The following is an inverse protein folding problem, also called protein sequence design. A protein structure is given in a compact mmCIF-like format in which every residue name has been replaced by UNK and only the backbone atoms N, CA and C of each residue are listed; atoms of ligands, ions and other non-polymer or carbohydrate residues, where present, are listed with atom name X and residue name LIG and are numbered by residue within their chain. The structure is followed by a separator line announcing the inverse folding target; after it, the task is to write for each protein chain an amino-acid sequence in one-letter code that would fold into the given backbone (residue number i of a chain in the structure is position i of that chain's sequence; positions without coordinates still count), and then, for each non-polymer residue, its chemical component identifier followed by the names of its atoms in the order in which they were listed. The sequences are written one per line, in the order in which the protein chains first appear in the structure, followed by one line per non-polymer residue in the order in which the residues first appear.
data_IF_564912966174
#
_entry.id   IF_564912966174
#
_cell.length_a   1.000
_cell.length_b   1.000
_cell.length_c   1.000
_cell.angle_alpha   90.00
_cell.angle_beta   90.00
_cell.angle_gamma   90.00
#
_symmetry.space_group_name_H-M   'P 1'
#
loop_
_entity.id
_entity.type
_entity.pdbx_description
1 polymer ?
#
# COMPACT_ATOMS: atom_id res chain seq x y z
N UNK A 1 33.19 -44.10 -48.28
CA UNK A 1 32.36 -44.16 -47.35
C UNK A 1 31.49 -43.32 -47.95
N UNK A 2 29.91 -44.04 -48.04
CA UNK A 2 28.91 -43.56 -48.27
C UNK A 2 28.46 -41.74 -48.03
N UNK A 3 27.55 -41.54 -49.23
CA UNK A 3 26.89 -39.91 -48.72
C UNK A 3 25.99 -40.53 -47.67
N UNK A 4 25.06 -41.40 -48.02
CA UNK A 4 24.12 -41.44 -46.79
C UNK A 4 24.91 -41.84 -45.09
N UNK A 5 26.05 -42.34 -45.32
CA UNK A 5 26.68 -42.39 -43.99
C UNK A 5 26.93 -41.05 -43.01
N UNK A 6 27.20 -39.88 -43.99
CA UNK A 6 27.63 -38.79 -43.83
C UNK A 6 26.40 -38.27 -42.93
N UNK A 7 25.19 -38.22 -43.96
CA UNK A 7 24.19 -37.91 -43.70
C UNK A 7 23.98 -38.29 -42.00
N UNK A 8 23.61 -39.65 -41.85
CA UNK A 8 23.26 -40.36 -40.89
C UNK A 8 24.22 -39.63 -39.46
N UNK A 9 24.93 -39.61 -39.46
CA UNK A 9 26.22 -38.69 -38.59
C UNK A 9 26.11 -37.47 -38.32
N UNK A 10 25.81 -36.71 -39.48
CA UNK A 10 25.34 -35.44 -39.12
C UNK A 10 24.46 -35.54 -38.27
N UNK A 11 22.94 -36.18 -38.61
CA UNK A 11 21.64 -36.17 -38.12
C UNK A 11 21.67 -36.60 -36.55
N UNK A 12 22.74 -37.12 -36.12
CA UNK A 12 22.85 -38.06 -34.86
C UNK A 12 23.56 -36.98 -34.17
N UNK A 13 24.64 -36.83 -34.90
CA UNK A 13 25.01 -35.46 -33.90
C UNK A 13 24.46 -34.57 -33.47
N UNK A 14 23.40 -33.96 -34.91
CA UNK A 14 22.75 -33.04 -34.39
C UNK A 14 21.62 -33.06 -33.46
N UNK A 15 21.08 -34.58 -33.55
CA UNK A 15 19.94 -34.56 -32.04
C UNK A 15 20.77 -34.69 -30.65
N UNK A 16 21.90 -34.89 -30.71
CA UNK A 16 22.99 -35.31 -29.20
C UNK A 16 22.89 -33.58 -28.99
N UNK A 17 23.63 -32.28 -29.79
CA UNK A 17 23.57 -31.43 -29.58
C UNK A 17 22.00 -30.49 -28.97
N UNK A 18 21.47 -30.99 -29.74
CA UNK A 18 19.60 -30.66 -29.40
C UNK A 18 19.08 -30.94 -28.35
N UNK A 19 18.98 -32.58 -27.97
CA UNK A 19 19.13 -32.56 -26.26
C UNK A 19 20.28 -31.90 -25.70
N UNK A 20 21.59 -31.99 -25.61
CA UNK A 20 22.04 -30.82 -24.70
C UNK A 20 21.76 -29.45 -24.71
N UNK A 21 21.64 -28.95 -25.68
CA UNK A 21 21.06 -27.89 -26.02
C UNK A 21 19.77 -27.41 -24.68
N UNK A 22 18.65 -28.27 -25.24
CA UNK A 22 17.37 -27.88 -24.66
C UNK A 22 17.73 -27.60 -23.43
N UNK A 23 18.85 -29.03 -22.51
CA UNK A 23 19.20 -29.34 -21.16
C UNK A 23 19.77 -27.87 -20.52
N UNK A 24 20.44 -27.55 -21.61
CA UNK A 24 21.35 -26.16 -20.90
C UNK A 24 20.47 -25.03 -20.93
N UNK A 25 19.46 -24.86 -21.78
CA UNK A 25 18.29 -23.63 -22.23
C UNK A 25 17.78 -23.78 -20.78
N UNK A 26 17.22 -25.09 -20.25
CA UNK A 26 16.28 -25.40 -19.17
C UNK A 26 16.99 -25.06 -18.24
N UNK A 27 17.97 -25.27 -17.59
CA UNK A 27 18.89 -25.17 -16.93
C UNK A 27 19.22 -23.38 -16.56
N UNK A 28 19.86 -22.83 -17.05
CA UNK A 28 19.47 -21.13 -17.86
C UNK A 28 18.40 -20.87 -17.26
N UNK A 29 17.01 -20.94 -17.61
CA UNK A 29 16.26 -20.10 -17.26
C UNK A 29 15.57 -20.73 -16.41
N UNK A 30 16.10 -22.02 -15.50
CA UNK A 30 15.83 -22.29 -14.08
C UNK A 30 16.43 -21.38 -13.15
N UNK A 31 18.05 -21.11 -13.53
CA UNK A 31 18.81 -20.79 -12.56
C UNK A 31 18.27 -18.85 -13.04
N UNK A 32 17.94 -18.28 -13.71
CA UNK A 32 17.64 -17.51 -13.54
C UNK A 32 16.45 -16.89 -13.62
N UNK A 33 15.14 -17.85 -13.78
CA UNK A 33 13.99 -18.16 -12.64
C UNK A 33 14.05 -17.79 -10.96
N UNK A 34 15.49 -18.79 -10.71
CA UNK A 34 15.35 -18.73 -9.15
C UNK A 34 16.05 -17.63 -8.65
N UNK A 35 17.23 -16.98 -9.62
CA UNK A 35 17.45 -15.72 -8.92
C UNK A 35 16.89 -14.39 -9.17
N UNK A 36 16.25 -14.39 -10.27
CA UNK A 36 14.60 -13.46 -10.46
C UNK A 36 13.89 -13.87 -8.72
N UNK A 37 13.78 -15.02 -8.35
CA UNK A 37 12.72 -15.37 -7.40
C UNK A 37 13.52 -14.94 -6.24
N UNK A 38 15.20 -15.11 -5.96
CA UNK A 38 15.49 -15.02 -4.88
C UNK A 38 15.72 -13.49 -4.77
N UNK A 39 15.68 -12.20 -6.12
CA UNK A 39 15.12 -11.15 -5.76
C UNK A 39 14.07 -10.75 -4.46
N UNK A 40 13.05 -11.73 -4.20
CA UNK A 40 11.73 -11.54 -3.50
C UNK A 40 11.39 -12.68 -2.83
N UNK A 41 12.78 -13.07 -1.32
CA UNK A 41 12.19 -13.47 -0.31
C UNK A 41 11.66 -13.20 0.78
N UNK A 42 10.75 -13.91 1.92
CA UNK A 42 10.14 -13.41 2.84
C UNK A 42 11.02 -12.17 3.49
N UNK A 43 12.30 -12.85 4.14
CA UNK A 43 13.02 -11.91 4.93
C UNK A 43 13.45 -10.48 4.48
N UNK A 44 13.65 -10.56 2.94
CA UNK A 44 13.55 -9.39 2.31
C UNK A 44 12.44 -8.12 2.12
N UNK A 45 11.21 -8.88 1.73
CA UNK A 45 10.04 -8.32 2.07
C UNK A 45 10.12 -7.56 3.61
N UNK A 46 9.94 -8.45 4.87
CA UNK A 46 10.24 -8.10 5.73
C UNK A 46 10.84 -6.79 6.19
N UNK A 47 12.58 -6.56 5.60
CA UNK A 47 13.20 -5.51 5.81
C UNK A 47 12.58 -4.74 4.76
N UNK A 48 11.79 -5.00 4.08
CA UNK A 48 11.64 -3.60 3.26
C UNK A 48 10.44 -3.27 3.96
N UNK A 49 9.71 -4.21 4.25
CA UNK A 49 8.20 -3.46 4.84
C UNK A 49 8.74 -2.68 6.19
N UNK A 50 9.48 -3.11 7.27
CA UNK A 50 10.04 -2.33 8.40
C UNK A 50 10.81 -1.07 7.80
N UNK A 51 11.48 -0.74 6.92
CA UNK A 51 11.77 0.40 6.27
C UNK A 51 10.43 1.25 5.75
N UNK A 52 9.50 0.66 5.02
CA UNK A 52 8.19 1.33 4.63
C UNK A 52 7.58 2.13 5.54
N UNK A 53 7.12 1.27 6.86
CA UNK A 53 6.71 1.51 7.78
C UNK A 53 7.38 2.14 8.59
N UNK A 54 8.43 2.51 9.14
CA UNK A 54 9.51 3.71 9.68
C UNK A 54 9.44 5.16 8.60
N UNK A 55 8.96 4.83 7.64
CA UNK A 55 9.05 5.97 6.83
C UNK A 55 7.64 6.50 6.83
N UNK A 56 6.59 5.74 6.79
CA UNK A 56 5.49 6.41 7.46
C UNK A 56 4.94 6.75 9.08
N UNK A 57 6.07 6.87 9.93
CA UNK A 57 5.32 6.93 11.08
C UNK A 57 6.67 8.46 11.50
N UNK A 58 5.59 8.79 12.86
CA UNK A 58 6.39 9.95 13.18
C UNK A 58 7.71 9.86 13.60
N UNK A 59 8.74 10.90 13.06
CA UNK A 59 10.36 10.60 13.56
C UNK A 59 10.13 11.82 14.68
N UNK A 60 10.64 10.90 15.90
CA UNK A 60 10.68 11.90 17.01
C UNK A 60 11.74 13.02 17.41
N UNK A 61 12.67 13.01 16.15
CA UNK A 61 13.51 13.82 15.95
C UNK A 61 13.11 14.88 15.19
N UNK A 62 11.74 14.74 13.93
CA UNK A 62 11.44 15.99 13.52
C UNK A 62 10.00 15.80 13.45
N UNK A 63 9.64 16.92 14.81
CA UNK A 63 8.02 16.88 14.83
C UNK A 63 7.15 17.13 13.66
N UNK A 64 7.61 17.39 12.69
CA UNK A 64 7.02 18.44 11.61
C UNK A 64 6.43 17.14 10.68
N UNK A 65 7.00 16.04 10.39
CA UNK A 65 6.83 14.77 9.91
C UNK A 65 5.11 13.91 10.64
N UNK A 66 5.32 14.10 12.24
CA UNK A 66 4.02 13.87 12.54
C UNK A 66 2.61 14.20 11.42
N UNK A 67 2.81 14.96 10.81
CA UNK A 67 1.39 16.01 10.13
C UNK A 67 0.90 14.72 8.94
N UNK A 68 1.98 14.00 8.29
CA UNK A 68 1.60 13.18 7.42
C UNK A 68 2.28 11.80 8.06
N UNK A 69 2.10 11.82 8.64
CA UNK A 69 2.37 10.24 9.51
C UNK A 69 1.09 9.26 10.16
N UNK A 70 1.60 8.21 9.65
CA UNK A 70 0.02 7.10 9.96
C UNK A 70 -0.33 7.69 11.57
N UNK A 71 -1.46 8.07 12.34
CA UNK A 71 -1.56 8.14 13.61
C UNK A 71 -1.18 6.67 14.59
N UNK A 72 -0.67 7.07 15.82
CA UNK A 72 -0.40 5.92 16.74
C UNK A 72 -2.09 5.37 16.79
N UNK A 73 -3.17 6.06 17.20
CA UNK A 73 -4.48 4.98 17.22
C UNK A 73 -4.66 4.60 16.17
N UNK A 74 -4.32 4.80 14.77
CA UNK A 74 -4.80 3.93 13.59
C UNK A 74 -4.10 2.41 13.41
N UNK A 75 -3.20 2.91 14.18
CA UNK A 75 -1.72 1.28 14.33
C UNK A 75 -2.46 0.35 15.61
N UNK A 76 -2.84 1.10 16.52
CA UNK A 76 -2.76 0.47 17.68
C UNK A 76 -4.39 -0.30 17.64
N UNK A 77 -5.52 0.12 16.48
CA UNK A 77 -6.55 -0.72 16.11
C UNK A 77 -6.60 -1.42 15.23
N UNK A 78 -5.34 -1.45 14.52
CA UNK A 78 -5.37 -1.92 12.90
C UNK A 78 -5.24 -3.94 13.50
N UNK A 79 -6.44 -4.69 12.87
CA UNK A 79 -6.15 -5.77 12.53
C UNK A 79 -5.48 -6.51 11.54
N UNK A 80 -5.24 -5.86 10.82
CA UNK A 80 -3.87 -6.21 9.74
C UNK A 80 -2.91 -5.04 8.84
N UNK A 81 -1.63 -5.25 8.36
CA UNK A 81 -1.02 -4.84 7.57
C UNK A 81 -1.09 -5.25 6.62
N UNK A 82 -0.97 -4.61 5.52
CA UNK A 82 -0.22 -4.97 4.20
C UNK A 82 0.41 -3.58 3.83
N UNK A 83 1.63 -3.85 3.82
CA UNK A 83 3.15 -3.35 3.31
C UNK A 83 3.77 -3.67 2.05
N UNK A 84 3.73 -2.56 1.14
CA UNK A 84 4.60 -3.09 -0.35
C UNK A 84 4.73 -1.83 -0.96
N UNK A 85 5.88 -2.50 -2.13
CA UNK A 85 6.25 -1.17 -2.83
C UNK A 85 5.59 -1.80 -4.36
N UNK A 86 5.49 -0.54 -5.25
CA UNK A 86 5.10 -0.70 -6.31
C UNK A 86 5.90 0.17 -7.51
N UNK A 87 6.38 -0.50 -8.18
CA UNK A 87 6.79 -0.04 -9.87
C UNK A 87 6.27 0.43 -10.63
N UNK A 88 5.93 1.86 -11.00
CA UNK A 88 4.46 2.21 -12.44
C UNK A 88 5.54 2.74 -13.24
N UNK A 89 5.28 2.42 -14.45
CA UNK A 89 5.60 3.14 -15.44
C UNK A 89 4.29 3.08 -16.32
N UNK A 90 4.70 4.09 -17.31
CA UNK A 90 3.47 4.34 -18.52
C UNK A 90 3.76 5.34 -19.44
N UNK A 91 3.68 5.26 -20.79
CA UNK A 91 3.04 6.07 -22.32
C UNK A 91 2.24 5.80 -22.29
N UNK A 92 0.70 6.70 -22.27
CA UNK A 92 -0.51 6.05 -22.92
C UNK A 92 -1.00 4.88 -22.21
N UNK A 93 0.06 3.85 -22.49
CA UNK A 93 -0.31 2.81 -21.48
C UNK A 93 0.43 2.35 -20.22
N UNK A 94 0.17 2.07 -19.24
CA UNK A 94 0.30 1.94 -18.06
C UNK A 94 0.65 0.38 -17.24
N UNK A 95 1.73 -0.30 -16.71
CA UNK A 95 1.75 -1.29 -16.27
C UNK A 95 2.53 -0.87 -14.62
N UNK A 96 2.07 -1.56 -13.73
CA UNK A 96 2.24 -1.75 -12.00
C UNK A 96 2.66 -3.25 -11.77
N UNK A 97 3.87 -3.11 -11.30
CA UNK A 97 4.25 -4.37 -10.58
C UNK A 97 4.74 -4.08 -8.80
N UNK A 98 4.50 -5.04 -7.96
CA UNK A 98 4.89 -4.83 -6.47
C UNK A 98 4.92 -5.76 -6.27
N UNK A 99 5.66 -5.76 -4.97
CA UNK A 99 6.11 -6.96 -3.89
C UNK A 99 5.63 -6.36 -2.49
N UNK A 100 5.53 -7.33 -1.32
CA UNK A 100 5.36 -6.97 -0.04
C UNK A 100 5.03 -8.13 0.92
N UNK A 101 4.69 -7.66 2.40
CA UNK A 101 4.12 -8.54 3.18
C UNK A 101 2.70 -8.04 3.45
N UNK A 102 2.10 -8.53 3.82
CA UNK A 102 0.86 -8.64 5.01
C UNK A 102 1.23 -9.59 6.50
N UNK A 103 0.38 -8.75 6.97
CA UNK A 103 0.06 -9.55 8.73
C UNK A 103 -0.87 -9.17 9.50
N UNK A 104 -1.51 -10.16 10.27
CA UNK A 104 -2.99 -9.79 10.77
C UNK A 104 -2.80 -9.70 12.79
N UNK A 105 -3.57 -8.92 13.02
CA UNK A 105 -3.42 -9.11 14.57
C UNK A 105 -4.32 -10.54 15.21
N UNK A 106 -3.66 -11.21 16.16
CA UNK A 106 -4.39 -12.59 16.72
C UNK A 106 -4.93 -12.03 17.51
N UNK A 107 -5.78 -13.03 18.07
CA UNK A 107 -7.18 -12.87 19.15
C UNK A 107 -6.17 -12.15 20.67
N UNK A 108 -4.94 -12.63 20.56
CA UNK A 108 -3.90 -12.79 22.00
C UNK A 108 -3.34 -11.04 21.64
N UNK A 109 -3.80 -10.27 20.37
CA UNK A 109 -2.93 -9.20 20.27
C UNK A 109 -1.64 -9.36 19.66
N UNK A 110 -0.81 -10.18 19.75
CA UNK A 110 0.43 -10.16 19.15
C UNK A 110 -0.15 -10.35 17.38
N UNK A 111 1.11 -10.15 16.48
CA UNK A 111 1.19 -10.74 15.48
C UNK A 111 1.37 -11.64 14.53
N UNK A 112 0.35 -12.19 13.51
CA UNK A 112 0.67 -13.44 12.66
C UNK A 112 2.15 -13.29 12.13
N UNK A 113 2.26 -15.34 11.64
CA UNK A 113 3.33 -15.02 10.76
C UNK A 113 2.81 -13.92 9.47
N UNK A 114 4.08 -13.41 8.51
CA UNK A 114 3.95 -12.34 7.41
C UNK A 114 3.23 -13.29 6.03
N UNK A 115 2.57 -13.28 5.61
CA UNK A 115 2.55 -13.58 3.77
C UNK A 115 2.77 -12.74 3.17
N UNK A 116 4.07 -13.06 2.33
CA UNK A 116 4.51 -12.46 0.86
C UNK A 116 3.01 -12.06 -0.23
N UNK A 117 3.00 -11.36 -0.74
CA UNK A 117 2.10 -10.62 -1.23
C UNK A 117 2.42 -9.87 -2.93
N UNK A 118 2.40 -10.23 -3.90
CA UNK A 118 1.95 -9.50 -4.93
C UNK A 118 1.33 -8.42 -5.53
N UNK A 119 1.35 -7.26 -6.09
CA UNK A 119 0.68 -6.91 -6.80
C UNK A 119 0.79 -6.34 -8.48
N UNK A 120 0.06 -6.38 -9.22
CA UNK A 120 0.25 -6.01 -10.77
C UNK A 120 -1.18 -5.20 -11.29
N UNK A 121 -0.91 -4.39 -11.68
CA UNK A 121 -2.53 -3.76 -12.88
C UNK A 121 -1.62 -3.37 -14.10
N UNK A 122 -2.76 -2.99 -15.24
CA UNK A 122 -2.48 -2.54 -16.21
C UNK A 122 -3.35 -1.36 -16.68
N UNK A 123 -3.24 -0.27 -17.15
CA UNK A 123 -4.09 0.38 -17.55
C UNK A 123 -3.89 1.45 -18.41
N UNK A 124 -4.50 2.34 -18.69
CA UNK A 124 -4.82 3.34 -20.34
C UNK A 124 -4.72 4.76 -20.17
N UNK A 125 -4.03 6.17 -20.08
CA UNK A 125 -4.63 6.97 -19.43
C UNK A 125 -3.59 7.96 -19.98
N UNK A 126 -4.34 9.14 -20.32
CA UNK A 126 -3.14 10.39 -20.63
C UNK A 126 -1.84 10.35 -19.53
N UNK A 127 -1.30 9.62 -19.38
CA UNK A 127 0.06 9.91 -18.51
C UNK A 127 1.01 9.70 -19.56
N UNK A 128 2.88 10.15 -18.58
CA UNK A 128 3.35 9.55 -19.24
C UNK A 128 4.66 9.87 -17.36
N UNK A 129 5.68 8.92 -17.74
CA UNK A 129 6.52 8.73 -16.07
C UNK A 129 6.63 7.55 -15.79
N UNK A 130 7.47 7.12 -14.80
CA UNK A 130 7.83 6.16 -13.64
C UNK A 130 8.10 6.63 -12.44
N UNK A 131 7.39 5.87 -11.09
CA UNK A 131 7.69 6.13 -10.12
C UNK A 131 7.88 4.76 -8.97
N UNK A 132 8.29 4.69 -8.08
CA UNK A 132 8.05 3.53 -6.82
C UNK A 132 6.97 4.81 -6.24
N UNK A 133 6.04 3.48 -5.48
CA UNK A 133 4.95 4.14 -4.52
C UNK A 133 5.22 2.97 -3.82
N UNK A 134 5.06 3.67 -2.36
CA UNK A 134 5.51 2.76 -1.71
C UNK A 134 4.45 2.86 -0.77
N UNK A 135 3.27 1.87 -0.08
CA UNK A 135 1.95 1.75 0.52
C UNK A 135 1.64 0.92 2.15
N UNK A 136 1.18 1.52 2.69
CA UNK A 136 0.52 0.79 4.15
C UNK A 136 -0.85 0.71 3.93
N UNK A 137 -1.14 0.05 3.83
CA UNK A 137 -2.73 -0.47 4.14
C UNK A 137 -2.98 -0.79 5.48
N UNK A 138 -3.87 -0.34 6.15
CA UNK A 138 -4.36 -0.53 7.39
C UNK A 138 -5.83 -1.15 7.21
N UNK A 139 -5.84 -2.33 7.71
CA UNK A 139 -6.80 -3.38 8.00
C UNK A 139 -7.79 -2.70 9.50
N UNK A 140 -9.00 -1.94 9.01
CA UNK A 140 -9.50 -2.06 10.21
C UNK A 140 -10.52 -3.26 10.50
N UNK A 141 -10.78 -3.99 10.23
CA UNK A 141 -11.88 -4.93 10.88
C UNK A 141 -11.15 -6.54 10.61
N UNK A 142 -11.89 -7.51 11.24
CA UNK A 142 -11.07 -8.86 10.46
C UNK A 142 -11.71 -9.52 9.54
N UNK A 143 -12.83 -8.72 8.83
CA UNK A 143 -13.28 -9.25 7.27
C UNK A 143 -12.64 -8.72 6.80
N UNK A 144 -11.96 -7.57 6.77
CA UNK A 144 -11.12 -7.47 5.96
C UNK A 144 -9.93 -8.14 5.75
N UNK A 145 -9.41 -8.63 6.87
CA UNK A 145 -8.18 -9.30 7.03
C UNK A 145 -8.50 -10.62 6.09
N UNK A 146 -9.35 -11.51 6.58
CA UNK A 146 -10.29 -12.48 5.96
C UNK A 146 -10.47 -12.61 4.33
N UNK A 147 -10.65 -11.58 4.13
CA UNK A 147 -11.36 -11.04 2.58
C UNK A 147 -9.76 -11.30 1.80
N UNK A 148 -8.75 -10.13 2.38
CA UNK A 148 -7.39 -10.44 2.11
C UNK A 148 -6.28 -12.25 2.02
N UNK A 149 -7.15 -12.81 3.16
CA UNK A 149 -6.37 -14.23 3.46
C UNK A 149 -7.10 -15.07 2.48
N UNK A 150 -8.69 -15.39 2.09
CA UNK A 150 -9.07 -16.32 1.60
C UNK A 150 -9.31 -15.76 0.30
N UNK A 151 -9.02 -14.69 0.00
CA UNK A 151 -9.65 -14.56 -1.71
C UNK A 151 -8.31 -14.59 -2.70
N UNK A 152 -7.33 -14.94 -2.26
CA UNK A 152 -5.90 -15.28 -2.77
C UNK A 152 -6.11 -13.59 -4.09
N UNK A 153 -7.12 -12.99 -4.16
CA UNK A 153 -6.83 -11.89 -5.24
C UNK A 153 -7.95 -10.66 -4.57
N UNK A 154 -6.90 -9.66 -4.14
CA UNK A 154 -7.73 -8.80 -3.25
C UNK A 154 -7.84 -7.45 -4.97
N UNK A 155 -8.97 -7.26 -5.08
CA UNK A 155 -8.93 -6.08 -6.18
C UNK A 155 -9.34 -4.75 -5.16
N UNK A 156 -8.55 -3.71 -5.41
CA UNK A 156 -8.99 -2.22 -4.56
C UNK A 156 -9.91 -1.71 -5.34
N UNK A 157 -10.96 -1.15 -4.79
CA UNK A 157 -12.14 -0.24 -5.33
C UNK A 157 -13.09 -0.97 -5.86
N UNK A 158 -12.81 -2.28 -5.45
CA UNK A 158 -14.16 -3.75 -6.63
C UNK A 158 -14.64 -4.48 -5.36
N UNK A 159 -14.01 -5.72 -4.31
CA UNK A 159 -14.37 -6.06 -3.08
C UNK A 159 -14.62 -5.81 -2.17
N UNK A 160 -13.23 -4.43 -1.91
CA UNK A 160 -13.39 -4.11 -0.53
C UNK A 160 -12.96 -2.23 -1.09
N UNK A 161 -13.85 -1.62 -0.79
CA UNK A 161 -13.40 0.18 -0.21
C UNK A 161 -12.14 0.26 0.49
N UNK A 162 -11.27 0.86 0.01
CA UNK A 162 -10.55 1.68 0.46
C UNK A 162 -10.54 3.39 0.39
N UNK A 163 -10.17 3.70 1.51
CA UNK A 163 -10.05 5.37 1.95
C UNK A 163 -8.98 5.67 2.32
N UNK A 164 -8.54 6.74 1.41
CA UNK A 164 -7.57 7.37 2.23
C UNK A 164 -7.70 7.83 3.82
N UNK A 165 -6.45 7.09 4.70
CA UNK A 165 -6.04 7.46 5.65
C UNK A 165 -6.37 8.79 6.88
N UNK A 166 -6.71 8.62 7.88
CA UNK A 166 -6.85 9.94 8.81
C UNK A 166 -5.03 10.34 8.98
N UNK A 167 -4.88 11.78 9.00
CA UNK A 167 -3.67 12.05 9.36
C UNK A 167 -2.92 12.96 10.28
N UNK A 168 -1.89 13.66 11.08
CA UNK A 168 -1.98 14.60 11.70
C UNK A 168 -2.63 14.43 13.36
N UNK A 169 -2.99 15.17 14.47
CA UNK A 169 -3.57 14.77 15.40
C UNK A 169 -4.92 15.90 16.27
N UNK A 170 -5.29 14.80 17.03
CA UNK A 170 -6.68 15.06 17.28
C UNK A 170 -7.97 14.66 16.76
N UNK A 171 -8.93 15.70 17.11
CA UNK A 171 -10.37 15.46 16.82
C UNK A 171 -10.63 14.49 15.55
N UNK A 172 -10.18 14.90 14.49
CA UNK A 172 -10.64 14.42 13.26
C UNK A 172 -10.10 12.91 13.19
N UNK A 173 -9.34 12.23 13.62
CA UNK A 173 -8.70 11.15 13.94
C UNK A 173 -9.66 10.22 14.82
N UNK A 174 -9.84 11.03 15.96
CA UNK A 174 -10.86 10.57 17.06
C UNK A 174 -12.53 9.85 16.36
N UNK A 175 -12.74 10.84 15.23
CA UNK A 175 -13.83 10.76 14.62
C UNK A 175 -13.97 9.13 13.35
N UNK A 176 -12.55 9.39 12.88
CA UNK A 176 -12.12 8.89 11.89
C UNK A 176 -12.28 7.08 12.40
N UNK A 177 -11.13 6.80 13.10
CA UNK A 177 -11.42 5.34 14.06
C UNK A 177 -12.26 5.02 14.76
N UNK A 178 -13.48 6.02 14.99
CA UNK A 178 -14.95 5.66 15.82
C UNK A 178 -15.52 5.06 14.60
N UNK A 179 -15.52 5.37 13.69
CA UNK A 179 -16.38 4.63 12.57
C UNK A 179 -15.39 4.53 11.21
N UNK A 180 -14.10 2.99 11.05
CA UNK A 180 -13.60 3.45 10.12
C UNK A 180 -13.82 2.87 9.19
N UNK A 181 -13.38 3.24 8.00
CA UNK A 181 -13.21 2.52 6.80
C UNK A 181 -12.58 0.92 6.56
N UNK A 182 -13.30 0.23 5.70
CA UNK A 182 -12.17 -1.56 6.05
C UNK A 182 -11.00 -1.57 6.14
N UNK A 183 -10.72 -0.51 4.71
CA UNK A 183 -9.14 -0.45 5.02
C UNK A 183 -8.88 1.31 4.91
N UNK A 184 -7.46 1.52 5.59
CA UNK A 184 -7.38 2.51 4.89
C UNK A 184 -6.16 2.92 4.27
N UNK A 185 -5.45 3.67 3.49
CA UNK A 185 -4.33 3.37 2.47
C UNK A 185 -3.42 4.46 2.75
N UNK A 186 -2.48 4.70 2.50
CA UNK A 186 -1.18 5.88 3.08
C UNK A 186 -0.14 5.40 2.04
N UNK A 187 0.43 6.19 1.57
CA UNK A 187 1.54 5.86 0.54
C UNK A 187 2.17 7.19 0.20
N UNK A 188 3.48 7.04 -0.37
CA UNK A 188 4.38 7.77 -0.35
C UNK A 188 5.11 7.46 -2.37
N UNK A 189 5.35 8.52 -2.78
CA UNK A 189 5.54 8.13 -4.03
C UNK A 189 6.70 9.11 -4.67
N UNK A 190 7.92 8.30 -5.18
CA UNK A 190 9.03 8.89 -5.58
C UNK A 190 9.23 9.07 -7.19
N UNK A 191 9.34 9.65 -7.78
CA UNK A 191 9.76 9.94 -9.32
C UNK A 191 8.83 10.78 -9.95
N UNK A 192 8.85 10.70 -11.44
CA UNK A 192 8.13 11.78 -11.83
C UNK A 192 7.19 10.96 -12.90
N UNK A 193 6.11 11.25 -11.93
CA UNK A 193 4.84 10.71 -13.09
C UNK A 193 3.74 12.16 -13.41
N UNK A 194 3.16 12.33 -14.57
CA UNK A 194 2.29 13.12 -14.59
C UNK A 194 1.10 12.62 -15.57
N UNK A 195 0.04 12.70 -15.11
CA UNK A 195 -1.53 12.30 -15.69
C UNK A 195 -2.23 11.71 -15.22
N UNK A 196 -3.35 11.10 -15.61
CA UNK A 196 -4.50 10.85 -15.46
C UNK A 196 -4.78 9.44 -15.86
N UNK A 197 -4.57 8.33 -15.03
CA UNK A 197 -5.26 7.27 -14.99
C UNK A 197 -6.20 5.97 -14.33
N UNK A 198 -6.71 5.58 -15.43
CA UNK A 198 -7.05 4.76 -14.79
C UNK A 198 -6.38 2.89 -14.84
N UNK A 199 -6.92 2.24 -13.16
CA UNK A 199 -6.05 1.15 -13.06
C UNK A 199 -6.62 0.17 -12.14
N UNK A 200 -6.83 -0.59 -12.47
CA UNK A 200 -7.66 -1.95 -11.48
C UNK A 200 -6.23 -2.46 -10.92
N UNK A 201 -6.21 -2.72 -9.97
CA UNK A 201 -4.72 -3.16 -8.78
C UNK A 201 -5.54 -4.29 -8.66
N UNK A 202 -4.57 -5.49 -8.33
CA UNK A 202 -5.10 -6.82 -7.87
C UNK A 202 -3.77 -7.02 -6.56
N UNK A 203 -4.00 -7.70 -6.05
CA UNK A 203 -2.89 -8.10 -4.41
C UNK A 203 -3.41 -9.71 -4.42
N UNK A 204 -2.39 -10.18 -4.67
CA UNK A 204 -1.93 -11.94 -4.62
C UNK A 204 -1.23 -12.72 -3.99
N UNK A 205 -1.39 -13.25 -3.41
CA UNK A 205 -0.90 -14.31 -2.30
C UNK A 205 0.62 -14.96 -3.41
N UNK A 206 1.61 -14.87 -2.50
CA UNK A 206 2.75 -15.26 -3.41
C UNK A 206 2.87 -16.84 -2.80
N UNK A 207 2.31 -18.11 -3.13
CA UNK A 207 2.24 -19.22 -2.25
C UNK A 207 3.61 -19.56 -2.87
N UNK A 208 4.43 -19.97 -3.51
CA UNK A 208 5.76 -20.10 -4.16
C UNK A 208 7.07 -19.60 -3.09
N UNK A 209 6.77 -18.12 -3.14
CA UNK A 209 7.97 -17.55 -1.91
C UNK A 209 7.71 -17.56 -0.39
N UNK A 210 5.88 -18.23 -0.19
CA UNK A 210 6.05 -18.41 1.20
C UNK A 210 6.35 -20.04 1.64
N UNK A 211 6.18 -20.88 0.53
CA UNK A 211 6.61 -22.11 0.21
C UNK A 211 7.83 -22.51 0.32
N UNK A 212 8.93 -21.36 -0.01
CA UNK A 212 10.41 -21.57 -0.07
C UNK A 212 10.93 -21.71 0.97
N UNK A 213 9.91 -20.02 1.64
CA UNK A 213 10.41 -19.91 3.49
C UNK A 213 9.99 -20.65 4.27
N UNK A 214 8.84 -21.00 3.99
CA UNK A 214 8.22 -21.84 4.97
C UNK A 214 8.45 -23.40 4.97
N UNK A 215 8.65 -23.64 3.88
CA UNK A 215 9.62 -25.18 3.65
C UNK A 215 8.28 -25.93 2.97
N UNK A 216 7.31 -25.43 3.27
CA UNK A 216 5.97 -26.36 2.80
C UNK A 216 5.02 -25.19 2.54
N UNK A 217 3.79 -25.73 1.90
CA UNK A 217 2.56 -25.08 1.07
C UNK A 217 2.26 -24.30 1.94
N UNK A 218 1.90 -23.39 2.62
CA UNK A 218 0.95 -22.69 3.88
C UNK A 218 0.35 -21.76 2.90
N UNK A 219 -1.08 -21.95 3.10
CA UNK A 219 -1.83 -20.29 2.62
C UNK A 219 -1.91 -19.80 3.60
N UNK A 220 -1.87 -18.39 2.83
CA UNK A 220 -2.46 -17.26 3.82
C UNK A 220 -2.85 -16.72 4.69
N UNK A 221 -4.69 -17.84 4.68
CA UNK A 221 -5.19 -17.70 5.79
C UNK A 221 -4.22 -18.34 7.12
N UNK A 222 -3.62 -19.73 6.50
CA UNK A 222 -2.98 -20.17 7.95
C UNK A 222 -1.85 -19.47 8.71
N UNK A 223 -1.33 -18.75 7.90
CA UNK A 223 -0.19 -17.67 8.01
C UNK A 223 -1.16 -16.99 9.40
N UNK A 224 -2.04 -15.88 9.00
CA UNK A 224 -2.77 -15.13 9.55
C UNK A 224 -3.84 -15.15 10.67
N UNK A 225 -3.94 -16.46 10.47
CA UNK A 225 -4.58 -16.93 11.69
C UNK A 225 -3.93 -17.42 12.37
N UNK A 226 -2.67 -17.57 13.10
CA UNK A 226 -1.50 -17.69 13.63
C UNK A 226 -1.25 -19.31 13.53
N UNK A 227 -1.86 -20.21 12.78
CA UNK A 227 -1.25 -21.74 12.88
C UNK A 227 0.08 -21.61 12.69
N UNK A 228 0.89 -20.76 12.36
CA UNK A 228 2.36 -20.72 12.21
C UNK A 228 2.81 -19.73 12.81
N UNK A 229 3.85 -19.92 13.82
CA UNK A 229 4.65 -18.99 14.75
C UNK A 229 5.11 -17.86 13.93
N UNK A 230 5.25 -16.64 14.48
CA UNK A 230 6.35 -15.65 13.47
C UNK A 230 7.53 -15.98 13.75
N UNK A 231 8.18 -15.67 12.50
CA UNK A 231 9.69 -16.02 12.02
C UNK A 231 10.40 -14.99 12.33
N UNK A 232 11.44 -15.29 13.03
CA UNK A 232 12.50 -14.45 13.73
C UNK A 232 13.01 -13.33 12.37
N UNK A 233 12.88 -13.94 11.26
CA UNK A 233 12.86 -12.86 9.80
C UNK A 233 12.11 -11.79 9.57
N UNK A 234 10.94 -11.53 10.28
CA UNK A 234 9.97 -10.79 10.45
C UNK A 234 10.11 -9.37 11.64
N UNK A 235 11.32 -9.82 12.80
CA UNK A 235 12.00 -9.53 13.61
C UNK A 235 11.72 -7.34 13.78
N UNK A 236 12.14 -6.99 12.47
CA UNK A 236 12.68 -6.03 12.56
C UNK A 236 11.43 -5.27 12.37
N UNK A 237 10.56 -6.07 11.26
CA UNK A 237 9.02 -5.22 10.87
C UNK A 237 8.10 -5.02 12.08
N UNK A 238 8.26 -6.02 13.19
CA UNK A 238 7.90 -6.17 14.26
C UNK A 238 7.96 -5.11 15.10
N UNK A 239 9.32 -5.01 15.41
CA UNK A 239 9.61 -3.98 16.16
C UNK A 239 9.63 -2.70 15.92
N UNK A 240 8.99 -2.42 14.15
CA UNK A 240 9.12 -0.93 13.87
C UNK A 240 7.28 -0.69 14.19
N UNK A 241 6.95 -2.11 13.74
CA UNK A 241 4.79 -1.59 14.46
C UNK A 241 4.92 -1.42 15.86
N UNK A 242 5.35 -2.65 16.70
CA UNK A 242 5.36 -2.13 18.03
C UNK A 242 5.82 -0.80 18.55
N UNK A 243 7.07 -0.13 17.97
CA UNK A 243 7.68 0.98 18.39
C UNK A 243 6.45 2.32 18.36
N UNK A 244 6.23 1.87 17.19
CA UNK A 244 4.68 2.84 16.60
C UNK A 244 3.73 3.11 17.42
N UNK A 245 3.66 1.51 17.88
CA UNK A 245 2.37 1.57 18.88
C UNK A 245 2.57 2.19 20.22
N UNK A 246 3.75 2.45 20.44
CA UNK A 246 4.17 2.96 21.90
C UNK A 246 4.69 3.98 21.64
N UNK A 247 4.77 4.57 21.01
CA UNK A 247 5.48 6.43 20.56
C UNK A 247 4.11 7.16 21.60
N UNK A 248 4.96 7.92 22.33
CA UNK A 248 4.29 8.72 22.88
C UNK A 248 4.21 10.13 21.97
N UNK A 249 2.53 10.50 22.09
CA UNK A 249 2.70 11.32 21.28
C UNK A 249 2.10 12.82 22.22
N UNK A 250 2.10 12.81 23.25
CA UNK A 250 1.53 13.72 24.42
C UNK A 250 2.54 14.99 23.97
N UNK A 251 3.64 15.23 23.91
CA UNK A 251 4.72 16.43 23.37
C UNK A 251 4.29 16.35 21.47
N UNK A 252 3.60 16.47 20.84
CA UNK A 252 3.12 16.13 19.21
C UNK A 252 2.48 18.06 19.55
N UNK A 253 2.14 19.12 19.23
CA UNK A 253 1.54 20.19 19.42
C UNK A 253 -0.24 19.58 18.82
N UNK A 254 -1.18 20.07 19.76
CA UNK A 254 -2.79 19.86 19.59
C UNK A 254 -3.07 20.65 18.74
N UNK A 255 -2.87 21.83 18.19
CA UNK A 255 -2.81 22.96 17.32
C UNK A 255 -2.38 22.69 15.60
N UNK A 256 -2.62 22.71 15.11
CA UNK A 256 -2.70 22.44 13.30
C UNK A 256 -2.01 23.90 13.00
N UNK A 257 -0.46 23.23 12.52
CA UNK A 257 0.14 24.72 12.32
C UNK A 257 -0.47 25.20 11.22
N UNK A 258 -0.82 26.68 11.24
CA UNK A 258 -1.47 27.34 9.57
C UNK A 258 -0.21 28.20 9.48
N UNK A 259 0.77 27.63 8.35
CA UNK A 259 1.59 28.47 7.97
C UNK A 259 1.20 30.25 7.91
N UNK A 260 1.95 31.26 8.69
CA UNK A 260 1.83 32.11 8.01
C UNK A 260 1.78 32.50 6.62
N UNK A 261 1.19 32.49 5.59
CA UNK A 261 1.62 32.76 4.51
C UNK A 261 1.73 34.70 4.16
N UNK A 262 2.98 34.85 4.88
CA UNK A 262 2.93 36.66 4.51
C UNK A 262 4.23 36.65 3.63
N UNK A 263 4.14 36.41 2.59
CA UNK A 263 5.55 37.58 1.38
C UNK A 263 6.61 37.18 1.28
N UNK A 264 7.19 36.17 0.49
CA UNK A 264 7.55 36.14 -0.99
C UNK A 264 8.20 35.27 -1.41
N UNK A 265 7.79 35.54 -2.72
CA UNK A 265 7.78 34.10 -3.86
C UNK A 265 8.59 33.20 -4.16
N UNK A 266 8.36 32.10 -4.48
CA UNK A 266 9.23 31.05 -5.72
C UNK A 266 8.55 30.01 -5.58
N UNK A 267 7.91 29.52 -6.58
CA UNK A 267 7.07 28.30 -6.86
C UNK A 267 7.90 26.97 -6.96
N UNK A 268 7.63 26.23 -5.68
CA UNK A 268 7.90 24.65 -5.43
C UNK A 268 6.93 24.52 -5.20
N UNK A 269 5.96 23.31 -6.23
CA UNK A 269 5.01 22.61 -5.72
C UNK A 269 6.10 21.53 -5.09
N UNK A 270 5.75 21.07 -3.92
CA UNK A 270 5.97 19.38 -3.13
C UNK A 270 4.48 19.32 -2.38
N UNK A 271 3.20 19.11 -2.88
CA UNK A 271 2.38 18.12 -2.71
C UNK A 271 1.69 17.08 -2.65
N UNK A 272 2.02 16.10 -1.41
CA UNK A 272 1.28 14.80 -1.40
C UNK A 272 -0.11 14.86 -2.09
N UNK A 273 0.18 14.60 -3.38
CA UNK A 273 -1.23 14.16 -4.40
C UNK A 273 -1.62 12.78 -3.68
N UNK A 274 -2.47 12.31 -3.05
CA UNK A 274 -3.41 11.43 -2.83
C UNK A 274 -3.68 10.29 -4.04
N UNK A 275 -3.09 9.33 -3.94
CA UNK A 275 -3.22 8.14 -4.70
C UNK A 275 -4.57 7.52 -4.36
N UNK A 276 -5.95 7.23 -5.04
CA UNK A 276 -6.81 6.87 -5.09
C UNK A 276 -6.60 5.69 -5.88
N UNK A 277 -6.38 4.30 -4.77
CA UNK A 277 -6.69 3.10 -5.21
C UNK A 277 -7.95 2.28 -5.67
N UNK A 278 -9.22 3.42 -5.57
CA UNK A 278 -10.47 2.79 -5.51
C UNK A 278 -10.66 2.98 -7.14
N UNK A 279 -10.25 3.48 -8.27
CA UNK A 279 -10.69 4.08 -9.71
C UNK A 279 -11.39 4.98 -9.66
N UNK A 280 -11.65 5.89 -8.76
CA UNK A 280 -12.41 7.03 -8.56
C UNK A 280 -11.67 8.39 -9.65
N UNK A 281 -12.25 8.82 -10.67
CA UNK A 281 -11.38 10.18 -11.35
C UNK A 281 -11.19 11.01 -10.47
N UNK A 282 -10.21 11.85 -10.21
CA UNK A 282 -9.76 13.14 -9.74
C UNK A 282 -10.79 14.29 -10.39
N UNK A 283 -11.95 14.15 -9.82
CA UNK A 283 -12.41 15.85 -9.66
C UNK A 283 -11.65 16.70 -9.00
N UNK A 284 -10.59 17.44 -9.44
CA UNK A 284 -10.31 18.44 -9.23
C UNK A 284 -11.49 19.25 -8.06
N UNK A 285 -11.04 19.16 -6.74
CA UNK A 285 -12.23 19.84 -5.71
C UNK A 285 -11.75 21.53 -6.03
N UNK A 286 -12.59 21.96 -6.94
CA UNK A 286 -12.74 23.46 -6.72
C UNK A 286 -13.43 23.73 -5.41
N UNK A 287 -12.59 24.56 -4.29
CA UNK A 287 -12.91 24.64 -3.05
C UNK A 287 -14.18 25.83 -2.88
N UNK A 288 -15.52 25.28 -2.97
CA UNK A 288 -16.58 26.25 -2.90
C UNK A 288 -16.13 26.89 -1.40
N UNK A 289 -15.72 28.25 -1.33
CA UNK A 289 -15.80 28.53 -0.28
C UNK A 289 -17.14 28.92 -0.12
N UNK A 290 -17.58 28.52 1.59
CA UNK A 290 -19.11 29.13 2.29
C UNK A 290 -18.49 30.01 2.80
N UNK A 291 -19.54 31.24 2.31
CA UNK A 291 -19.38 32.46 2.75
C UNK A 291 -19.49 32.45 4.72
N UNK A 292 -18.52 33.01 4.83
CA UNK A 292 -18.85 33.66 6.79
C UNK A 292 -20.33 34.41 6.96
N UNK A 293 -21.21 33.63 7.78
CA UNK A 293 -22.37 35.04 8.14
C UNK A 293 -21.46 35.81 9.37
N UNK A 294 -21.35 37.32 9.02
CA UNK A 294 -21.59 38.21 9.91
C UNK A 294 -22.82 38.98 10.29
N UNK A 295 -23.20 38.82 11.51
CA UNK A 295 -23.75 39.68 12.04
C UNK A 295 -23.84 40.02 13.73
N UNK A 296 -23.50 41.09 13.90
CA UNK A 296 -24.10 41.88 15.22
C UNK A 296 -24.27 43.41 14.86
N UNK A 297 -25.10 43.80 14.86
CA UNK A 297 -25.90 44.00 16.27
C UNK A 297 -27.51 45.03 15.93
N UNK A 298 -28.09 44.94 16.59
CA UNK A 298 -29.32 45.51 16.90
C UNK A 298 -30.03 46.62 16.81
N UNK A 299 -31.55 46.92 16.76
CA UNK A 299 -32.34 47.87 16.69
C UNK A 299 -33.39 48.42 16.47
N UNK A 300 -34.51 47.83 17.17
CA UNK A 300 -35.98 48.89 16.79
C UNK A 300 -37.06 48.16 17.22
N UNK A 301 -38.01 48.61 17.87
CA UNK A 301 -39.43 48.09 18.22
C UNK A 301 -40.59 48.37 16.92
N UNK A 302 -41.22 47.12 16.45
CA UNK A 302 -42.92 47.93 17.54
C UNK A 302 -43.77 46.58 16.99
N UNK A 303 -45.18 46.80 17.51
CA UNK A 303 -45.97 45.62 17.66
C UNK A 303 -46.73 45.60 16.82
N UNK A 304 -47.31 44.02 15.79
CA UNK A 304 -48.88 44.37 16.21
C UNK A 304 -49.24 42.54 16.04
N UNK A 305 -50.22 42.77 16.30
CA UNK A 305 -50.96 41.50 16.75
C UNK A 305 -51.31 40.12 15.77
N UNK A 306 -51.76 38.90 16.43
CA UNK A 306 -52.05 37.69 14.76
C UNK A 306 -53.76 38.37 14.73
N UNK A 307 -53.50 37.26 13.66
CA UNK A 307 -54.72 37.08 13.09
C UNK A 307 -54.99 35.51 12.41
N UNK A 308 -55.93 34.71 13.44
CA UNK A 308 -55.86 33.27 12.07
C UNK A 308 -57.17 33.55 11.43
N UNK A 309 -57.21 33.04 9.98
CA UNK A 309 -57.93 32.07 9.66
C UNK A 309 -57.62 31.37 8.16
N UNK A 310 -57.76 30.53 8.16
CA UNK A 310 -58.29 29.54 6.52
C UNK A 310 -57.26 29.40 5.99
#
# INVERSE_FOLDING_TARGET
MSFMDKFRSAAQKASIQANAFAQQTSRTINEQAASARAGFSLPKECDKAAKILSAFLADPDHPDSALNSIPKAVLQNAKGLAVFSVVKAGFVWSGKLGSGVVIARLPDGSWSAPSCIGTGAVGFGLQIGADITEFVIVMNSEDAVKAFAHAGNLTIGGSLSAAAGPIGTGGAINAAIRDPAPLFTYSRSKGLFAGISLEGTVLVERKETNKDFYGQPIPAVDLLTGKVPAPEAASAMYEVVEAAEMVDESGVPQQSYVPDTAVQGQQGQGGVAGYDLSGGAALGSTTTATPAAGATTASGAEANKPIFDA
#
